data_IF_723428968464
#
_entry.id   IF_723428968464
#
_cell.length_a   1.000
_cell.length_b   1.000
_cell.length_c   1.000
_cell.angle_alpha   90.00
_cell.angle_beta   90.00
_cell.angle_gamma   90.00
#
_symmetry.space_group_name_H-M   'P 1'
#
loop_
_entity.id
_entity.type
_entity.pdbx_description
1 polymer ?
#
# COMPACT_ATOMS: atom_id res chain seq x y z
N UNK A 1 -9.69 -23.00 -13.82
CA UNK A 1 -10.19 -21.95 -13.32
C UNK A 1 -11.00 -21.67 -12.38
N UNK A 2 -11.93 -23.06 -12.17
CA UNK A 2 -13.56 -22.77 -12.37
C UNK A 2 -13.53 -23.14 -10.36
N UNK A 3 -12.58 -22.98 -9.37
CA UNK A 3 -13.10 -23.55 -8.38
C UNK A 3 -12.21 -22.55 -7.51
N UNK A 4 -11.18 -21.49 -7.21
CA UNK A 4 -10.90 -20.48 -6.24
C UNK A 4 -10.72 -19.24 -6.93
N UNK A 5 -11.85 -18.63 -7.01
CA UNK A 5 -11.85 -17.20 -7.46
C UNK A 5 -11.83 -16.08 -6.27
N UNK A 6 -11.08 -15.38 -5.65
CA UNK A 6 -11.26 -14.69 -4.29
C UNK A 6 -11.85 -13.27 -4.84
N UNK A 7 -13.02 -12.88 -4.92
CA UNK A 7 -13.66 -11.52 -5.20
C UNK A 7 -13.30 -10.61 -4.33
N UNK A 8 -11.99 -9.06 -4.32
CA UNK A 8 -11.88 -8.35 -3.14
C UNK A 8 -12.77 -7.13 -4.03
N UNK A 9 -13.45 -6.37 -3.52
CA UNK A 9 -14.05 -5.28 -4.30
C UNK A 9 -13.68 -4.11 -3.89
N UNK A 10 -13.07 -3.48 -4.11
CA UNK A 10 -12.75 -2.04 -3.26
C UNK A 10 -12.85 -0.88 -4.79
N UNK A 11 -13.20 0.38 -4.57
CA UNK A 11 -13.25 1.55 -5.51
C UNK A 11 -11.98 1.63 -6.67
N UNK A 12 -12.46 1.72 -7.94
CA UNK A 12 -11.16 2.65 -8.48
C UNK A 12 -10.41 3.36 -8.09
N UNK A 13 -9.19 3.64 -8.73
CA UNK A 13 -8.68 4.97 -7.87
C UNK A 13 -8.50 4.81 -6.36
N UNK A 14 -8.60 4.15 -5.72
CA UNK A 14 -8.95 3.89 -4.39
C UNK A 14 -7.89 3.29 -3.95
N UNK A 15 -7.15 3.41 -2.66
CA UNK A 15 -6.60 1.77 -1.95
C UNK A 15 -7.72 0.71 -1.47
N UNK A 16 -7.52 -0.32 -1.07
CA UNK A 16 -8.23 -1.27 -0.47
C UNK A 16 -7.35 -1.27 0.72
N UNK A 17 -8.40 -1.49 1.65
CA UNK A 17 -8.81 -1.35 3.21
C UNK A 17 -7.50 -2.24 3.69
N UNK A 18 -7.01 -1.90 4.70
CA UNK A 18 -5.50 -2.50 5.24
C UNK A 18 -5.83 -4.07 5.86
N UNK A 19 -7.04 -4.10 6.36
CA UNK A 19 -7.49 -5.51 6.58
C UNK A 19 -7.63 -6.27 6.04
N UNK A 20 -8.35 -5.95 4.66
CA UNK A 20 -8.77 -6.79 3.60
C UNK A 20 -7.38 -6.93 2.68
N UNK A 21 -6.68 -6.15 2.59
CA UNK A 21 -5.28 -6.58 2.24
C UNK A 21 -4.52 -7.67 3.13
N UNK A 22 -4.68 -7.53 3.91
CA UNK A 22 -3.78 -8.81 4.58
C UNK A 22 -4.84 -9.96 4.61
N UNK A 23 -5.69 -9.82 4.37
CA UNK A 23 -6.68 -11.25 4.48
C UNK A 23 -6.04 -11.42 3.13
N UNK A 24 -5.70 -10.78 1.82
CA UNK A 24 -5.71 -11.54 0.50
C UNK A 24 -4.58 -11.94 0.77
N UNK A 25 -3.46 -11.38 1.03
CA UNK A 25 -2.23 -11.83 1.14
C UNK A 25 -1.55 -12.85 1.75
N UNK A 26 -2.46 -13.20 3.29
CA UNK A 26 -2.76 -14.32 3.46
C UNK A 26 -3.17 -15.70 2.79
N UNK A 27 -4.54 -15.52 1.98
CA UNK A 27 -4.71 -16.69 1.06
C UNK A 27 -4.00 -16.66 0.15
N UNK A 28 -3.43 -15.79 -0.53
CA UNK A 28 -2.41 -15.65 -1.50
C UNK A 28 -1.05 -16.47 -1.08
N UNK A 29 -0.67 -16.35 0.01
CA UNK A 29 0.41 -17.12 0.76
C UNK A 29 0.29 -18.88 1.16
N UNK A 30 -1.08 -18.80 1.37
CA UNK A 30 -2.10 -20.65 1.67
C UNK A 30 -1.65 -20.53 0.72
N UNK A 31 -2.40 -20.34 -0.30
CA UNK A 31 -2.48 -20.93 -1.70
C UNK A 31 -1.02 -21.25 -2.02
N UNK A 32 -0.34 -20.34 -2.19
CA UNK A 32 1.03 -21.02 -3.09
C UNK A 32 1.85 -21.98 -2.42
N UNK A 33 1.08 -21.89 -0.83
CA UNK A 33 2.20 -23.23 -0.05
C UNK A 33 1.50 -24.71 -0.03
N UNK A 34 0.33 -24.78 -0.42
CA UNK A 34 -0.31 -25.62 -0.66
C UNK A 34 0.42 -26.75 -2.12
N UNK A 35 0.73 -26.40 -2.89
CA UNK A 35 1.76 -26.70 -4.01
C UNK A 35 2.71 -25.60 -4.28
N UNK A 36 4.05 -25.48 -3.60
CA UNK A 36 4.84 -24.73 -4.08
C UNK A 36 5.19 -24.20 -5.67
N UNK A 37 5.58 -25.59 -6.02
CA UNK A 37 5.70 -25.89 -7.68
C UNK A 37 4.56 -26.28 -8.75
N UNK A 38 3.28 -26.15 -8.52
CA UNK A 38 2.31 -26.07 -9.75
C UNK A 38 1.39 -24.40 -9.08
N UNK A 39 1.04 -24.56 -8.39
CA UNK A 39 0.26 -23.28 -7.98
C UNK A 39 0.55 -22.05 -8.90
N UNK A 40 -0.18 -21.36 -9.36
CA UNK A 40 -0.02 -19.66 -9.32
C UNK A 40 -1.03 -19.22 -9.43
N UNK A 41 -0.86 -17.84 -9.08
CA UNK A 41 -1.78 -17.25 -8.51
C UNK A 41 -1.97 -15.90 -9.47
N UNK A 42 -2.92 -15.39 -9.90
CA UNK A 42 -3.49 -14.24 -11.43
C UNK A 42 -4.19 -13.54 -10.38
N UNK A 43 -3.67 -12.46 -10.46
CA UNK A 43 -4.26 -11.00 -9.78
C UNK A 43 -4.45 -9.84 -10.84
N UNK A 44 -5.90 -9.58 -11.34
CA UNK A 44 -6.34 -9.17 -11.76
C UNK A 44 -7.33 -7.75 -11.64
N UNK A 45 -7.07 -6.43 -12.67
CA UNK A 45 -8.10 -5.82 -12.07
C UNK A 45 -8.84 -5.58 -13.52
N UNK A 46 -9.10 -3.96 -13.85
CA UNK A 46 -9.39 -3.48 -15.38
C UNK A 46 -8.32 -3.45 -16.17
N UNK A 47 -6.95 -2.46 -15.60
CA UNK A 47 -5.94 -2.08 -16.39
C UNK A 47 -4.62 -3.06 -15.97
N UNK A 48 -4.99 -3.65 -14.86
CA UNK A 48 -3.92 -4.62 -14.19
C UNK A 48 -2.38 -3.72 -13.56
N UNK A 49 -3.23 -2.26 -13.25
CA UNK A 49 -1.78 -1.10 -12.62
C UNK A 49 -2.20 -0.92 -11.57
N UNK A 50 -2.84 0.06 -11.30
CA UNK A 50 -2.70 0.82 -9.71
C UNK A 50 -3.13 -0.20 -8.84
N UNK A 51 -4.36 -0.96 -8.76
CA UNK A 51 -5.02 -1.46 -7.88
C UNK A 51 -4.10 -3.13 -7.71
N UNK A 52 -3.88 -3.91 -9.22
CA UNK A 52 -2.72 -4.75 -9.19
C UNK A 52 -1.77 -4.79 -8.51
N UNK A 53 -1.32 -4.03 -8.65
CA UNK A 53 0.07 -3.31 -8.11
C UNK A 53 -0.09 -3.14 -6.55
N UNK A 54 -1.02 -2.35 -6.29
CA UNK A 54 -0.99 -2.01 -4.92
C UNK A 54 -1.21 -3.40 -3.95
N UNK A 55 -1.86 -4.53 -4.76
CA UNK A 55 -2.07 -6.05 -4.45
C UNK A 55 -0.52 -6.52 -4.43
N UNK A 56 0.17 -7.01 -5.57
CA UNK A 56 1.37 -7.68 -5.69
C UNK A 56 2.24 -7.10 -4.89
N UNK A 57 2.70 -5.79 -4.82
CA UNK A 57 3.79 -5.27 -4.41
C UNK A 57 3.67 -5.65 -2.59
N UNK A 58 2.21 -5.61 -2.31
CA UNK A 58 1.97 -5.43 -0.36
C UNK A 58 2.19 -7.10 -0.08
N UNK A 59 2.39 -8.17 -1.47
CA UNK A 59 2.48 -9.37 -1.28
C UNK A 59 3.79 -9.49 -1.35
N UNK A 60 4.29 -9.54 -2.15
CA UNK A 60 5.89 -9.54 -2.24
C UNK A 60 6.62 -8.70 -1.20
N UNK A 61 6.27 -7.43 -0.34
CA UNK A 61 6.30 -7.57 1.33
C UNK A 61 6.37 -8.60 2.54
N UNK A 62 4.96 -8.88 1.78
CA UNK A 62 4.52 -10.29 2.93
C UNK A 62 5.16 -10.92 3.20
N UNK A 63 5.40 -11.81 1.95
CA UNK A 63 6.45 -12.72 1.51
C UNK A 63 7.96 -13.00 1.68
N UNK A 64 8.60 -11.17 2.05
CA UNK A 64 9.70 -11.16 2.30
C UNK A 64 10.57 -11.15 0.83
N UNK A 65 10.02 -11.19 -0.26
CA UNK A 65 10.81 -10.96 -1.41
C UNK A 65 11.48 -9.43 -1.48
N UNK A 66 10.51 -8.52 -1.20
CA UNK A 66 10.85 -7.08 -0.85
C UNK A 66 11.43 -6.71 1.04
N UNK A 67 12.20 -6.05 0.96
CA UNK A 67 12.38 -5.29 2.64
C UNK A 67 11.63 -4.19 2.48
N UNK A 68 11.54 -3.26 1.54
CA UNK A 68 11.09 -2.27 1.64
C UNK A 68 9.56 -1.58 0.49
N UNK A 69 8.61 -1.01 0.58
CA UNK A 69 7.45 -0.66 -0.30
C UNK A 69 8.30 -0.11 -1.64
N UNK A 70 9.16 0.84 -1.50
CA UNK A 70 9.66 1.15 -3.12
C UNK A 70 10.25 -0.11 -3.49
N UNK A 71 10.94 -0.82 -3.05
CA UNK A 71 11.87 -2.18 -3.92
C UNK A 71 10.20 -2.66 -4.60
N UNK A 72 9.81 -2.97 -3.35
CA UNK A 72 8.02 -3.80 -3.90
C UNK A 72 7.73 -2.75 -5.25
N UNK A 73 7.45 -1.58 -4.82
CA UNK A 73 6.41 -0.61 -5.83
C UNK A 73 7.45 -0.85 -7.48
N UNK A 74 8.73 -0.36 -7.24
CA UNK A 74 9.61 -0.28 -8.86
C UNK A 74 9.82 -1.51 -9.41
N UNK A 75 10.13 -2.68 -8.70
CA UNK A 75 10.03 -4.50 -9.02
C UNK A 75 8.75 -4.34 -9.96
N UNK A 76 7.30 -3.95 -9.17
CA UNK A 76 6.09 -4.11 -10.02
C UNK A 76 5.87 -3.32 -11.75
N UNK A 77 6.91 -1.72 -10.57
CA UNK A 77 6.71 -1.23 -12.25
C UNK A 77 7.22 -1.19 -13.17
N UNK A 78 9.00 -2.03 -13.25
CA UNK A 78 9.84 -2.26 -14.26
C UNK A 78 9.12 -3.64 -14.71
N UNK A 79 8.66 -4.65 -14.21
CA UNK A 79 8.13 -5.79 -14.82
C UNK A 79 6.32 -5.36 -15.55
N UNK A 80 5.87 -4.37 -15.11
CA UNK A 80 4.71 -4.31 -15.65
C UNK A 80 4.69 -3.55 -16.56
N UNK A 81 5.35 -2.72 -16.98
CA UNK A 81 5.33 -1.55 -17.79
C UNK A 81 6.75 -0.81 -18.28
N UNK A 82 6.79 -0.23 -19.65
CA UNK A 82 7.69 -0.18 -20.16
C UNK A 82 8.42 1.19 -19.92
N UNK A 83 7.27 2.02 -19.58
CA UNK A 83 8.03 3.29 -18.15
C UNK A 83 8.01 3.64 -17.15
N UNK A 84 8.01 2.36 -16.27
CA UNK A 84 8.44 1.89 -14.50
C UNK A 84 7.01 2.19 -14.25
N UNK A 85 6.00 3.13 -14.88
CA UNK A 85 4.92 3.84 -14.08
C UNK A 85 4.01 2.44 -13.95
N UNK A 86 4.57 1.75 -13.04
CA UNK A 86 3.26 0.85 -12.23
C UNK A 86 2.15 1.64 -11.09
N UNK A 87 2.03 1.63 -10.10
CA UNK A 87 1.10 2.19 -9.04
C UNK A 87 1.73 3.84 -9.07
N UNK A 88 1.07 4.77 -9.43
CA UNK A 88 1.11 6.29 -9.40
C UNK A 88 0.48 6.70 -8.78
N UNK A 89 -0.96 6.56 -8.73
CA UNK A 89 -1.80 7.10 -7.03
C UNK A 89 -1.07 7.31 -6.08
N UNK A 90 -1.24 8.23 -5.36
CA UNK A 90 -0.09 8.81 -3.98
C UNK A 90 -1.20 7.62 -3.06
N UNK A 91 -2.24 7.76 -3.02
CA UNK A 91 -2.82 7.04 -1.61
C UNK A 91 -2.60 5.32 -1.69
N UNK A 92 -2.30 5.18 -3.01
CA UNK A 92 -1.97 3.63 -3.56
C UNK A 92 -0.72 3.49 -2.87
N UNK A 93 0.29 3.87 -3.25
CA UNK A 93 1.63 4.23 -2.51
C UNK A 93 1.82 4.07 -1.37
N UNK A 94 1.06 4.97 -0.83
CA UNK A 94 0.90 5.30 0.95
C UNK A 94 0.32 3.97 1.08
N UNK A 95 -0.62 3.20 0.87
CA UNK A 95 -1.17 2.00 1.42
C UNK A 95 0.10 0.74 1.47
N UNK A 96 0.64 0.71 0.40
CA UNK A 96 1.73 -0.15 0.84
C UNK A 96 3.05 -0.04 1.56
N UNK A 97 3.32 0.87 1.86
CA UNK A 97 3.84 1.78 3.05
C UNK A 97 3.04 1.49 4.37
N UNK A 98 2.11 1.59 3.92
CA UNK A 98 1.50 1.45 5.74
C UNK A 98 1.58 0.11 5.53
N UNK A 99 1.20 -0.77 4.78
CA UNK A 99 1.58 -2.93 4.60
C UNK A 99 2.80 -3.04 4.69
N UNK A 100 3.63 -2.46 4.78
CA UNK A 100 5.25 -2.55 4.93
C UNK A 100 5.53 -2.44 6.82
N UNK A 101 4.57 -1.36 7.55
CA UNK A 101 4.71 -1.45 8.28
C UNK A 101 3.82 -2.14 9.22
N UNK A 102 2.82 -2.47 8.80
CA UNK A 102 2.27 -4.03 9.22
C UNK A 102 2.75 -5.14 9.44
N UNK A 103 3.43 -5.28 7.87
CA UNK A 103 4.20 -6.71 8.14
C UNK A 103 5.74 -6.65 9.05
N UNK A 104 6.55 -5.43 8.86
CA UNK A 104 7.27 -5.09 10.50
C UNK A 104 6.84 -5.41 11.68
N UNK A 105 5.81 -5.10 12.08
CA UNK A 105 4.87 -4.85 13.28
C UNK A 105 4.68 -6.37 13.33
N UNK A 106 3.77 -7.22 12.66
CA UNK A 106 3.15 -8.37 12.55
C UNK A 106 1.52 -8.29 12.96
N UNK A 107 1.86 -7.04 13.02
CA UNK A 107 -0.21 -6.54 13.00
C UNK A 107 -0.78 -5.33 12.62
N UNK A 108 -1.90 -5.51 12.48
CA UNK A 108 -2.80 -4.20 11.89
C UNK A 108 -2.64 -3.36 13.75
N UNK A 109 -2.22 -2.10 13.65
CA UNK A 109 -2.65 -1.23 15.22
C UNK A 109 -3.85 -0.98 15.09
N UNK A 110 -4.52 -0.96 17.14
CA UNK A 110 -5.64 -0.35 16.85
C UNK A 110 -6.22 1.04 16.07
N UNK A 111 -7.45 0.93 16.36
CA UNK A 111 -7.29 2.07 15.64
C UNK A 111 -7.27 3.62 16.82
N UNK A 112 -6.94 4.72 16.07
CA UNK A 112 -6.58 5.76 17.55
C UNK A 112 -7.93 6.99 16.82
N UNK A 113 -8.45 7.17 17.80
CA UNK A 113 -9.73 8.09 17.82
C UNK A 113 -8.35 9.21 17.81
N UNK A 114 -8.95 10.38 16.51
CA UNK A 114 -8.41 11.62 16.49
C UNK A 114 -9.61 12.99 16.51
N UNK A 115 -8.97 14.02 16.74
CA UNK A 115 -9.96 15.09 16.40
C UNK A 115 -9.36 16.10 15.37
N UNK A 116 -9.74 16.16 14.30
CA UNK A 116 -9.22 17.09 13.13
C UNK A 116 -9.84 18.12 13.74
N UNK A 117 -8.29 19.28 13.75
CA UNK A 117 -7.89 20.82 14.65
C UNK A 117 -8.23 21.74 13.69
N UNK A 118 -7.36 21.13 12.36
CA UNK A 118 -7.56 22.36 11.24
C UNK A 118 -6.60 21.88 10.07
N UNK A 119 -7.14 22.35 8.86
CA UNK A 119 -6.29 21.42 7.83
C UNK A 119 -5.83 23.45 7.11
N UNK A 120 -4.93 23.33 7.37
CA UNK A 120 -3.88 24.27 6.77
C UNK A 120 -4.00 23.81 5.18
N UNK A 121 -4.06 24.91 4.16
CA UNK A 121 -3.86 24.83 2.60
C UNK A 121 -3.21 26.14 2.44
N UNK A 122 -2.20 25.73 1.90
CA UNK A 122 -0.48 26.88 1.72
C UNK A 122 -0.61 26.69 0.09
N UNK A 123 -1.07 27.68 -0.88
CA UNK A 123 -0.87 28.35 -1.80
C UNK A 123 0.71 28.49 -2.09
N UNK A 124 1.71 27.68 -2.96
CA UNK A 124 2.99 27.72 -3.55
C UNK A 124 2.38 28.07 -4.82
N UNK A 125 2.87 29.11 -5.79
CA UNK A 125 3.50 29.16 -7.12
C UNK A 125 3.33 28.35 -7.79
N UNK A 126 3.50 27.07 -7.42
CA UNK A 126 4.52 25.54 -8.27
C UNK A 126 2.87 24.98 -8.59
N UNK A 127 3.46 23.93 -9.77
CA UNK A 127 2.18 23.12 -10.48
C UNK A 127 1.84 22.21 -9.98
N UNK A 128 2.30 21.74 -8.55
CA UNK A 128 2.25 20.42 -7.45
C UNK A 128 1.81 20.90 -6.27
N UNK A 129 0.66 20.47 -6.00
CA UNK A 129 -0.25 20.43 -4.07
C UNK A 129 1.12 19.26 -3.88
N UNK A 130 1.55 19.76 -2.37
CA UNK A 130 2.43 19.29 -0.87
C UNK A 130 1.06 18.66 0.12
N UNK A 131 0.96 17.22 0.21
CA UNK A 131 -0.09 17.04 1.48
C UNK A 131 1.08 16.72 3.22
N UNK A 132 1.41 17.51 3.94
CA UNK A 132 1.53 17.30 5.13
C UNK A 132 0.66 16.63 5.98
N UNK A 133 0.72 15.85 7.09
CA UNK A 133 -0.16 15.60 8.41
C UNK A 133 0.71 16.28 9.07
N UNK A 134 0.51 16.72 10.28
CA UNK A 134 1.45 17.46 11.44
C UNK A 134 0.65 17.04 12.71
N UNK A 135 1.21 17.49 13.83
CA UNK A 135 0.69 16.82 15.13
C UNK A 135 1.06 18.16 15.93
N UNK A 136 0.62 18.38 16.50
CA UNK A 136 0.76 19.58 17.99
C UNK A 136 1.80 19.51 18.33
N UNK A 137 2.40 17.75 18.38
CA UNK A 137 3.52 17.66 19.82
C UNK A 137 4.80 17.00 18.96
N UNK A 138 4.32 16.16 17.81
CA UNK A 138 6.02 15.81 16.89
C UNK A 138 6.02 16.49 15.60
N UNK A 139 5.41 17.52 15.39
CA UNK A 139 5.68 18.22 13.76
C UNK A 139 4.84 17.49 12.81
N UNK A 140 5.69 17.10 11.66
CA UNK A 140 5.68 16.42 10.27
C UNK A 140 5.55 15.51 10.79
N UNK A 141 4.36 14.16 10.51
CA UNK A 141 4.07 13.18 10.69
C UNK A 141 3.94 12.12 9.54
N UNK A 142 3.61 13.06 8.26
CA UNK A 142 3.37 12.41 6.90
C UNK A 142 4.13 13.76 5.93
N UNK A 143 4.64 12.89 4.96
CA UNK A 143 4.85 13.97 3.47
C UNK A 143 4.89 13.54 2.44
N UNK A 144 3.57 14.19 1.57
CA UNK A 144 3.67 13.17 0.13
C UNK A 144 4.74 13.75 -1.11
N UNK A 145 5.93 14.82 -0.54
CA UNK A 145 6.77 14.56 -1.20
C UNK A 145 8.09 13.90 -1.20
N UNK A 146 7.99 12.97 0.06
CA UNK A 146 8.57 12.12 0.32
C UNK A 146 8.41 10.54 -0.19
N UNK A 147 8.77 9.98 -0.60
CA UNK A 147 8.44 8.67 -1.85
C UNK A 147 8.61 7.56 -0.50
N UNK A 148 9.74 7.71 0.47
CA UNK A 148 9.72 6.89 1.75
C UNK A 148 9.38 7.48 3.39
N UNK A 149 8.05 8.37 3.10
CA UNK A 149 7.76 9.05 4.27
C UNK A 149 6.78 7.60 4.93
N UNK A 150 7.44 7.03 6.08
CA UNK A 150 6.72 6.16 6.77
C UNK A 150 5.45 6.54 6.83
N UNK A 151 4.85 5.52 6.79
CA UNK A 151 3.28 5.67 8.20
C UNK A 151 3.04 6.54 9.11
N UNK A 152 2.36 7.88 9.59
CA UNK A 152 2.27 8.53 10.93
C UNK A 152 2.52 7.91 12.28
N UNK A 153 3.80 7.19 12.29
CA UNK A 153 4.00 6.70 13.87
C UNK A 153 3.12 8.08 14.86
N UNK A 154 1.68 7.59 15.03
CA UNK A 154 1.16 8.22 16.57
C UNK A 154 1.92 7.33 17.68
N UNK A 155 2.52 7.95 18.09
CA UNK A 155 2.98 7.49 19.79
C UNK A 155 1.56 7.91 20.32
N UNK A 156 1.68 6.67 20.79
CA UNK A 156 0.61 6.57 22.23
C UNK A 156 1.49 7.60 23.28
N UNK A 157 0.65 8.47 24.04
CA UNK A 157 1.24 10.19 24.69
C UNK A 157 1.66 8.70 26.17
#
# INVERSE_FOLDING_TARGET
>A
FENECHDVRFPDHNPCPLADLRTICEDMENFLRQDRVRNVIAVHCKAGKGRTGLVVSSFLLHVRKCSQAVDALNLFGEKRTYDGKGVTIPSQIRYVHHYEAVVREGKIRDPVWLRLLHVEVKPEPAVRWNFQLLTHKAGVIFDSTVQDSLPPLLKED
#
